data_IF_786979476204
#
_entry.id   IF_786979476204
#
_cell.length_a   1.000
_cell.length_b   1.000
_cell.length_c   1.000
_cell.angle_alpha   90.00
_cell.angle_beta   90.00
_cell.angle_gamma   90.00
#
_symmetry.space_group_name_H-M   'P 1'
#
loop_
_entity.id
_entity.type
_entity.pdbx_description
1 polymer ?
#
# COMPACT_ATOMS: atom_id res chain seq x y z
N UNK A 1 12.49 -14.33 8.74
CA UNK A 1 11.17 -13.45 9.17
C UNK A 1 10.49 -14.25 10.27
N UNK A 2 10.58 -13.33 11.26
CA UNK A 2 9.74 -14.02 12.31
C UNK A 2 8.04 -12.89 11.91
N UNK A 3 7.95 -12.60 10.80
CA UNK A 3 6.92 -11.82 9.94
C UNK A 3 5.61 -12.72 9.88
N UNK A 4 4.61 -12.92 10.39
CA UNK A 4 4.29 -14.09 9.48
C UNK A 4 2.37 -13.11 8.82
N UNK A 5 2.28 -13.46 7.48
CA UNK A 5 1.38 -12.77 6.60
C UNK A 5 0.11 -13.65 7.64
N UNK A 6 -0.94 -12.82 7.69
CA UNK A 6 -2.10 -13.57 8.83
C UNK A 6 -2.36 -14.56 7.49
N UNK A 7 -2.92 -15.94 8.07
CA UNK A 7 -3.08 -16.98 6.80
C UNK A 7 -4.86 -17.14 7.55
N UNK A 8 -6.04 -16.02 6.85
CA UNK A 8 -7.66 -16.41 7.19
C UNK A 8 -7.84 -16.61 5.99
N UNK A 9 -8.83 -17.03 5.78
CA UNK A 9 -9.48 -16.60 4.27
C UNK A 9 -9.77 -15.76 3.66
N UNK A 10 -9.99 -14.66 4.50
CA UNK A 10 -9.99 -13.31 3.78
C UNK A 10 -8.55 -12.36 2.94
N UNK A 11 -7.33 -12.86 4.23
CA UNK A 11 -6.06 -13.18 3.52
C UNK A 11 -5.55 -13.50 2.69
N UNK A 12 -6.46 -14.72 2.60
CA UNK A 12 -5.80 -15.50 1.26
C UNK A 12 -6.41 -15.25 -0.11
N UNK A 13 -7.95 -15.25 0.06
CA UNK A 13 -8.58 -14.25 -0.86
C UNK A 13 -8.57 -12.95 -1.26
N UNK A 14 -7.63 -12.02 -0.57
CA UNK A 14 -7.54 -10.42 -0.70
C UNK A 14 -5.75 -10.89 -1.64
N UNK A 15 -4.94 -11.89 -1.39
CA UNK A 15 -4.11 -12.30 -2.23
C UNK A 15 -4.42 -12.75 -3.49
N UNK A 16 -5.30 -13.53 -3.94
CA UNK A 16 -5.97 -14.02 -4.83
C UNK A 16 -6.35 -13.10 -5.65
N UNK A 17 -7.40 -11.87 -5.30
CA UNK A 17 -7.58 -10.93 -5.53
C UNK A 17 -6.67 -10.14 -6.24
N UNK A 18 -5.83 -9.68 -5.93
CA UNK A 18 -4.48 -8.53 -6.16
C UNK A 18 -4.01 -8.89 -6.77
N UNK A 19 -3.86 -10.52 -7.06
CA UNK A 19 -3.00 -11.08 -7.92
C UNK A 19 -3.65 -11.09 -9.32
N UNK A 20 -5.32 -11.11 -9.38
CA UNK A 20 -5.79 -11.15 -10.51
C UNK A 20 -5.88 -9.99 -11.39
N UNK A 21 -5.33 -8.74 -10.47
CA UNK A 21 -5.72 -7.72 -11.19
C UNK A 21 -4.22 -6.45 -10.99
N UNK A 22 -3.08 -6.80 -10.32
CA UNK A 22 -2.28 -6.05 -10.21
C UNK A 22 -0.92 -6.38 -10.63
N UNK A 23 -0.42 -5.71 -11.81
CA UNK A 23 1.07 -6.53 -11.94
C UNK A 23 1.54 -7.39 -10.88
N UNK A 24 2.65 -7.53 -11.20
CA UNK A 24 3.72 -8.69 -10.19
C UNK A 24 4.66 -7.62 -9.55
N UNK A 25 4.79 -6.34 -10.25
CA UNK A 25 5.14 -4.99 -9.46
C UNK A 25 4.84 -4.51 -8.30
N UNK A 26 3.30 -4.44 -8.86
CA UNK A 26 2.40 -3.79 -7.77
C UNK A 26 1.63 -4.84 -6.57
N UNK A 27 1.63 -5.79 -6.98
CA UNK A 27 1.26 -7.09 -5.93
C UNK A 27 3.14 -7.11 -5.11
N UNK A 28 3.83 -7.41 -5.65
CA UNK A 28 5.03 -7.56 -4.66
C UNK A 28 5.18 -6.16 -3.91
N UNK A 29 4.75 -5.05 -4.34
CA UNK A 29 4.54 -3.63 -3.22
C UNK A 29 3.80 -3.89 -2.23
N UNK A 30 2.45 -4.30 -2.89
CA UNK A 30 1.79 -4.52 -1.74
C UNK A 30 1.70 -5.81 -0.78
N UNK A 31 2.96 -6.39 -0.91
CA UNK A 31 3.48 -7.47 -0.14
C UNK A 31 4.48 -6.89 0.78
N UNK A 32 5.38 -5.85 0.23
CA UNK A 32 6.13 -5.37 0.90
C UNK A 32 5.82 -4.46 1.93
N UNK A 33 4.67 -3.10 1.46
CA UNK A 33 3.88 -2.38 2.13
C UNK A 33 3.80 -3.37 3.25
N UNK A 34 2.57 -4.62 3.59
CA UNK A 34 2.36 -5.50 4.92
C UNK A 34 3.79 -5.43 4.91
N UNK A 35 4.99 -5.65 5.25
CA UNK A 35 5.43 -6.67 6.12
C UNK A 35 6.60 -5.09 6.09
N UNK A 36 6.53 -3.60 5.61
CA UNK A 36 7.38 -2.82 6.15
C UNK A 36 6.17 -2.31 7.38
N UNK A 37 5.21 -2.68 7.35
CA UNK A 37 4.13 -1.74 8.30
C UNK A 37 3.78 -3.17 10.02
N UNK A 38 4.02 -3.95 9.29
CA UNK A 38 3.89 -5.23 10.38
C UNK A 38 5.25 -5.21 11.16
N UNK A 39 6.51 -5.03 10.76
CA UNK A 39 8.04 -4.98 10.79
C UNK A 39 8.22 -3.55 11.66
N UNK A 40 7.80 -2.85 11.48
CA UNK A 40 7.34 -1.09 12.07
C UNK A 40 6.59 -1.20 13.61
N UNK A 41 5.12 -2.08 13.58
CA UNK A 41 4.72 -2.29 14.24
C UNK A 41 4.90 -2.72 15.84
N UNK A 42 5.52 -3.83 15.20
CA UNK A 42 6.23 -4.77 16.04
C UNK A 42 7.44 -4.11 16.55
N UNK A 43 8.27 -3.94 16.19
CA UNK A 43 9.03 -3.25 16.58
C UNK A 43 8.87 -1.50 17.48
N UNK A 44 7.73 -1.20 17.20
CA UNK A 44 7.13 0.01 18.18
C UNK A 44 5.95 -0.53 19.21
N UNK A 45 6.11 -1.32 19.33
CA UNK A 45 5.03 -1.99 20.04
C UNK A 45 2.96 -1.34 19.66
N UNK A 46 2.93 -1.18 18.46
CA UNK A 46 1.89 -0.70 18.06
C UNK A 46 0.56 -1.30 17.71
N UNK A 47 -0.84 -1.34 18.35
CA UNK A 47 -1.27 -2.93 18.39
C UNK A 47 -1.82 -1.94 16.95
N UNK A 48 -2.74 -3.36 16.60
CA UNK A 48 -3.48 -2.62 15.32
C UNK A 48 -4.23 -4.36 15.11
N UNK A 49 -4.71 -4.12 14.36
CA UNK A 49 -5.45 -4.99 13.74
C UNK A 49 -5.00 -5.77 12.13
N UNK A 50 -4.34 -6.80 12.38
CA UNK A 50 -3.35 -7.35 11.13
C UNK A 50 -3.73 -8.06 9.76
N UNK A 51 -5.46 -8.55 10.86
CA UNK A 51 -5.70 -9.08 8.68
C UNK A 51 -6.40 -7.70 8.17
N UNK A 52 -6.60 -6.97 8.54
CA UNK A 52 -7.62 -5.45 8.29
C UNK A 52 -6.17 -4.84 7.17
N UNK A 53 -4.81 -4.63 8.36
CA UNK A 53 -3.87 -3.80 7.54
C UNK A 53 -3.46 -4.86 6.46
N UNK A 54 -3.39 -6.47 6.36
CA UNK A 54 -2.76 -7.25 4.98
C UNK A 54 -3.86 -6.39 4.11
N UNK A 55 -4.98 -6.82 4.82
CA UNK A 55 -6.12 -6.90 3.24
C UNK A 55 -6.20 -4.94 2.55
N UNK A 56 -5.76 -4.38 3.48
CA UNK A 56 -5.82 -2.83 3.39
C UNK A 56 -4.64 -2.64 1.96
N UNK A 57 -3.29 -3.59 2.37
CA UNK A 57 -1.87 -3.01 1.48
C UNK A 57 -2.26 -3.81 0.48
N UNK A 58 -3.11 -4.62 0.36
CA UNK A 58 -3.43 -5.81 -0.83
C UNK A 58 -4.64 -4.87 -2.09
N UNK A 59 -4.89 -3.86 -1.15
CA UNK A 59 -6.31 -3.28 -2.04
C UNK A 59 -5.65 -2.14 -2.22
N UNK A 60 -4.86 -1.48 -1.31
CA UNK A 60 -4.60 0.37 -1.20
C UNK A 60 -4.39 1.23 -2.71
N UNK A 61 -3.85 0.64 -3.72
CA UNK A 61 -3.05 0.63 -5.26
C UNK A 61 -4.20 -0.34 -6.20
N UNK A 62 -5.28 -0.99 -5.65
CA UNK A 62 -5.87 -1.64 -6.52
C UNK A 62 -6.37 -0.78 -8.24
N UNK A 63 -7.06 0.30 -7.92
CA UNK A 63 -7.79 1.46 -8.95
C UNK A 63 -6.78 2.08 -9.27
N UNK A 64 -4.96 1.15 -9.51
CA UNK A 64 -4.82 1.93 -10.68
C UNK A 64 -4.49 0.96 -11.33
N UNK A 65 -5.17 -0.17 -11.25
CA UNK A 65 -5.98 -0.70 -12.64
C UNK A 65 -7.15 -0.71 -12.91
N UNK A 66 -6.74 -0.67 -14.44
CA UNK A 66 -7.94 0.11 -15.46
C UNK A 66 -9.62 -0.37 -14.81
N UNK A 67 -9.70 -1.87 -15.09
CA UNK A 67 -10.54 -2.24 -14.37
C UNK A 67 -11.63 -1.09 -13.21
N UNK A 68 -11.08 -0.63 -12.57
CA UNK A 68 -11.06 -0.40 -11.23
C UNK A 68 -11.16 0.96 -10.97
N UNK A 69 -10.83 1.99 -11.86
CA UNK A 69 -9.93 3.39 -12.24
C UNK A 69 -11.23 4.17 -12.25
N UNK A 70 -11.84 4.48 -11.09
CA UNK A 70 -12.73 5.37 -11.68
C UNK A 70 -12.64 6.94 -12.55
N UNK A 71 -13.49 7.30 -13.03
CA UNK A 71 -13.17 8.54 -13.79
C UNK A 71 -13.53 9.87 -12.79
N UNK A 72 -14.28 9.76 -11.59
CA UNK A 72 -15.03 10.86 -10.84
C UNK A 72 -14.11 11.35 -9.30
N UNK A 73 -13.62 9.78 -8.64
CA UNK A 73 -12.66 9.81 -7.82
C UNK A 73 -11.19 9.67 -7.59
N UNK A 74 -10.75 9.84 -7.11
CA UNK A 74 -9.36 9.55 -6.76
C UNK A 74 -9.10 8.11 -6.79
N UNK A 75 -7.92 7.42 -6.83
CA UNK A 75 -7.80 5.67 -6.88
C UNK A 75 -7.94 5.35 -5.47
N UNK A 76 -7.33 6.53 -4.80
CA UNK A 76 -7.61 5.57 -3.37
C UNK A 76 -8.97 5.80 -2.80
N UNK A 77 -9.49 6.54 -3.33
CA UNK A 77 -11.26 6.40 -2.84
C UNK A 77 -12.20 5.26 -3.37
N UNK A 78 -11.43 4.88 -5.01
CA UNK A 78 -12.24 3.78 -5.53
C UNK A 78 -11.32 2.85 -4.86
N UNK A 79 -10.21 2.65 -4.39
CA UNK A 79 -9.70 1.31 -4.04
C UNK A 79 -10.61 0.71 -3.20
N UNK A 80 -10.90 2.25 -2.07
CA UNK A 80 -11.41 2.49 -1.08
C UNK A 80 -12.75 1.51 -1.04
N UNK A 81 -13.50 1.64 -2.22
CA UNK A 81 -14.93 1.08 -2.84
C UNK A 81 -15.16 -0.03 -3.02
N UNK A 82 -13.76 -0.28 -3.76
CA UNK A 82 -13.52 -1.82 -4.20
C UNK A 82 -13.15 -2.39 -2.54
N UNK A 83 -12.45 -2.21 -1.78
CA UNK A 83 -12.11 -2.96 -0.99
C UNK A 83 -13.27 -2.98 0.10
N UNK A 84 -14.25 -1.91 0.29
CA UNK A 84 -15.34 -2.05 1.20
C UNK A 84 -16.16 -3.94 0.87
N UNK A 85 -16.77 -3.47 -0.59
CA UNK A 85 -17.49 -4.88 -1.36
C UNK A 85 -16.71 -6.12 -1.01
N UNK A 86 -15.18 -5.98 -1.60
CA UNK A 86 -14.82 -7.27 -0.99
C UNK A 86 -14.82 -7.70 0.20
N UNK A 87 -14.66 -7.10 1.29
CA UNK A 87 -14.52 -6.86 2.86
C UNK A 87 -16.26 -7.49 3.16
N UNK A 88 -17.55 -6.88 2.22
CA UNK A 88 -18.79 -7.71 2.66
C UNK A 88 -19.01 -9.09 1.74
N UNK A 89 -17.91 -9.28 0.96
CA UNK A 89 -18.04 -10.89 0.42
C UNK A 89 -17.40 -11.70 1.76
N UNK A 90 -16.46 -11.40 1.90
CA UNK A 90 -15.39 -11.96 3.11
C UNK A 90 -16.36 -12.35 4.51
N UNK A 91 -17.44 -11.46 4.39
CA UNK A 91 -18.35 -11.47 5.81
C UNK A 91 -17.85 -10.46 6.77
N UNK A 92 -17.48 -9.62 6.66
CA UNK A 92 -17.07 -8.82 7.71
C UNK A 92 -17.53 -8.30 8.26
N UNK A 93 -18.11 -7.95 9.44
CA UNK A 93 -19.21 -7.10 9.84
C UNK A 93 -18.78 -5.54 9.33
N UNK A 94 -19.93 -4.47 9.10
CA UNK A 94 -20.00 -3.23 8.49
C UNK A 94 -19.12 -1.87 8.87
N UNK A 95 -18.60 -2.30 10.07
CA UNK A 95 -17.82 -1.06 10.61
C UNK A 95 -16.49 -1.32 10.50
N UNK A 96 -16.48 -2.92 10.58
CA UNK A 96 -15.03 -3.02 9.68
C UNK A 96 -14.59 -2.88 8.44
N UNK A 97 -16.13 -3.03 7.78
CA UNK A 97 -15.86 -2.91 6.17
C UNK A 97 -15.30 -1.20 6.19
N UNK A 98 -16.09 -0.62 6.37
CA UNK A 98 -15.91 0.59 6.24
C UNK A 98 -14.85 1.51 7.01
N UNK A 99 -14.16 0.87 8.00
CA UNK A 99 -12.69 1.02 8.31
C UNK A 99 -11.89 0.76 7.24
N UNK A 100 -12.21 -0.43 6.62
CA UNK A 100 -10.85 -0.96 5.84
C UNK A 100 -10.67 -0.13 4.59
N UNK A 101 -11.60 0.66 3.91
CA UNK A 101 -12.02 1.86 3.38
C UNK A 101 -11.04 3.56 3.66
N UNK A 102 -11.48 3.47 4.90
CA UNK A 102 -10.89 4.45 5.41
C UNK A 102 -9.16 4.93 5.51
N UNK A 103 -9.07 3.23 5.80
CA UNK A 103 -7.64 2.86 6.29
C UNK A 103 -6.89 3.43 4.48
N UNK A 104 -7.68 2.85 3.40
CA UNK A 104 -7.06 2.85 2.09
C UNK A 104 -7.14 4.58 1.98
N UNK A 105 -8.02 5.21 2.01
CA UNK A 105 -8.18 6.25 1.60
C UNK A 105 -7.10 7.11 2.02
N UNK A 106 -7.38 7.15 4.04
CA UNK A 106 -5.78 7.86 4.40
C UNK A 106 -4.63 7.79 4.04
N UNK A 107 -4.40 6.35 3.37
CA UNK A 107 -3.10 6.07 2.98
C UNK A 107 -1.80 7.22 2.29
N UNK A 108 -3.05 8.02 1.66
CA UNK A 108 -2.46 9.08 0.83
C UNK A 108 -2.55 10.45 1.32
N UNK A 109 -2.80 10.25 2.53
CA UNK A 109 -2.81 11.96 3.58
C UNK A 109 -1.41 12.07 3.42
N UNK A 110 -1.15 13.16 3.69
CA UNK A 110 0.22 14.10 4.30
C UNK A 110 0.95 13.34 5.72
N UNK A 111 -0.11 13.03 6.55
CA UNK A 111 0.04 12.65 8.15
C UNK A 111 -1.41 11.97 8.36
N UNK A 112 -1.00 10.76 9.31
CA UNK A 112 -2.04 10.04 9.95
C UNK A 112 -1.15 9.68 11.64
N UNK A 113 -2.35 10.17 12.57
CA UNK A 113 -1.84 10.31 13.94
C UNK A 113 -1.83 8.72 14.58
N UNK A 114 -1.11 8.04 14.87
CA UNK A 114 -0.66 6.59 15.51
C UNK A 114 -1.52 6.45 16.38
N UNK A 115 -1.92 7.59 17.23
CA UNK A 115 -3.16 7.42 18.39
C UNK A 115 -4.70 7.25 18.23
N UNK A 116 -4.81 7.62 16.69
CA UNK A 116 -6.23 7.65 16.42
C UNK A 116 -6.25 6.87 15.45
N UNK A 117 -5.64 6.41 14.72
CA UNK A 117 -5.69 5.81 13.25
C UNK A 117 -4.05 4.77 12.98
N UNK A 118 -4.11 3.66 13.73
CA UNK A 118 -3.04 2.84 13.77
C UNK A 118 -2.82 2.30 12.56
N UNK A 119 -3.72 1.61 11.71
CA UNK A 119 -3.51 0.84 10.65
C UNK A 119 -3.27 2.13 9.44
N UNK A 120 -3.85 3.12 9.37
CA UNK A 120 -3.69 4.00 8.16
C UNK A 120 -2.17 4.71 8.69
N UNK A 121 -2.31 4.77 9.73
CA UNK A 121 -0.33 5.55 9.76
C UNK A 121 0.50 4.25 9.41
N UNK A 122 0.51 3.40 10.00
CA UNK A 122 1.33 1.99 9.34
C UNK A 122 1.31 1.60 7.67
N UNK A 123 -0.40 2.41 7.60
CA UNK A 123 0.04 1.48 5.95
C UNK A 123 0.44 3.16 4.99
N UNK A 124 0.09 3.92 5.42
CA UNK A 124 0.69 5.57 4.85
C UNK A 124 2.36 5.34 4.73
N UNK A 125 2.82 4.93 6.20
CA UNK A 125 4.15 5.04 6.40
C UNK A 125 4.73 4.05 5.38
N UNK A 126 4.40 2.56 5.38
CA UNK A 126 5.17 1.97 5.05
C UNK A 126 5.08 2.18 3.23
N UNK A 127 4.02 2.71 2.55
CA UNK A 127 3.98 2.87 1.32
C UNK A 127 5.38 3.91 1.11
N UNK A 128 4.95 5.03 1.92
CA UNK A 128 6.27 5.90 1.93
C UNK A 128 7.46 4.87 1.66
N UNK A 129 7.67 4.27 2.46
CA UNK A 129 9.03 3.34 2.44
C UNK A 129 8.97 2.68 1.31
N UNK A 130 8.34 2.15 0.71
CA UNK A 130 8.51 1.75 -0.29
C UNK A 130 8.48 2.29 -2.29
N UNK A 131 7.87 3.21 -1.65
CA UNK A 131 8.00 4.12 -3.08
C UNK A 131 8.99 5.01 -3.01
N UNK A 132 9.81 5.70 -1.70
CA UNK A 132 10.34 6.83 -1.98
C UNK A 132 11.87 6.67 -1.08
N UNK A 133 11.69 5.56 0.15
CA UNK A 133 12.70 5.31 0.42
C UNK A 133 12.40 5.75 1.65
N UNK A 134 11.73 6.44 2.18
CA UNK A 134 11.33 7.86 3.28
C UNK A 134 11.44 6.29 4.60
N UNK A 135 12.35 6.68 5.99
CA UNK A 135 12.53 6.27 6.71
C UNK A 135 12.68 4.77 6.70
N UNK A 136 13.67 4.60 5.69
CA UNK A 136 14.49 3.14 5.97
C UNK A 136 15.15 2.45 6.80
N UNK A 137 15.73 3.70 7.19
CA UNK A 137 16.43 3.52 7.93
C UNK A 137 16.18 3.43 9.38
N UNK A 138 14.62 2.84 9.75
CA UNK A 138 14.09 2.21 11.05
C UNK A 138 14.41 0.82 10.96
N UNK A 139 14.57 -0.09 9.84
CA UNK A 139 14.56 -0.94 9.52
C UNK A 139 16.51 -1.51 9.35
N UNK A 140 16.65 -2.93 9.68
CA UNK A 140 18.05 -3.06 9.94
C UNK A 140 18.34 -3.55 8.15
N UNK A 141 19.54 -3.86 8.29
CA UNK A 141 19.84 -4.00 6.64
C UNK A 141 19.63 -5.24 6.68
N UNK A 142 19.58 -6.24 7.36
CA UNK A 142 19.04 -7.71 7.02
C UNK A 142 17.62 -7.93 6.71
N UNK A 143 16.75 -6.94 7.42
CA UNK A 143 15.27 -6.79 7.03
C UNK A 143 14.79 -6.76 5.88
N UNK A 144 15.71 -5.49 5.41
CA UNK A 144 15.42 -5.17 4.42
C UNK A 144 15.92 -6.21 3.03
N UNK A 145 16.80 -6.50 2.93
CA UNK A 145 17.42 -7.41 1.92
C UNK A 145 16.36 -8.54 2.22
N UNK A 146 15.75 -9.20 3.42
CA UNK A 146 14.87 -10.48 3.01
C UNK A 146 13.65 -10.22 2.77
N UNK A 147 12.91 -8.65 3.36
CA UNK A 147 11.76 -8.38 2.76
C UNK A 147 11.93 -8.11 0.76
N UNK A 148 13.40 -7.71 -0.05
CA UNK A 148 13.35 -7.43 -1.31
C UNK A 148 13.42 -8.97 -1.97
N UNK A 149 14.01 -9.78 -1.30
CA UNK A 149 14.46 -11.10 -1.86
C UNK A 149 12.92 -11.90 -1.86
N UNK A 150 12.24 -12.00 -0.94
CA UNK A 150 10.63 -12.31 -0.97
C UNK A 150 9.93 -11.74 -1.78
N UNK A 151 9.95 -10.44 -2.12
CA UNK A 151 9.13 -9.79 -3.34
C UNK A 151 9.99 -8.63 -3.87
N UNK A 152 11.09 -8.99 -5.20
CA UNK A 152 11.65 -7.82 -5.78
C UNK A 152 10.78 -6.76 -6.33
N UNK A 153 11.49 -5.61 -6.90
CA UNK A 153 9.97 -4.52 -6.63
C UNK A 153 9.90 -4.46 -8.37
N UNK A 154 10.98 -5.16 -9.81
CA UNK A 154 10.10 -5.41 -10.61
C UNK A 154 10.06 -4.30 -11.66
N UNK A 155 10.68 -3.38 -11.14
CA UNK A 155 10.56 -2.29 -11.92
C UNK A 155 9.51 -1.29 -11.55
N UNK A 156 9.08 -1.61 -10.26
CA UNK A 156 8.18 -0.87 -9.92
C UNK A 156 8.21 0.60 -9.75
N UNK A 157 9.86 1.65 -9.95
CA UNK A 157 9.57 3.13 -10.35
C UNK A 157 9.46 3.41 -11.66
N UNK A 158 9.37 2.86 -12.15
CA UNK A 158 8.96 3.32 -13.56
C UNK A 158 7.42 3.18 -14.09
N UNK A 159 6.56 2.04 -13.46
CA UNK A 159 5.59 1.43 -13.12
C UNK A 159 4.53 2.50 -12.72
N UNK A 160 5.06 2.91 -11.35
CA UNK A 160 3.97 3.54 -10.01
C UNK A 160 3.76 4.69 -10.93
N UNK A 161 5.19 5.66 -11.48
CA UNK A 161 5.09 6.57 -11.59
C UNK A 161 4.52 6.99 -13.50
N UNK A 162 4.27 5.92 -13.93
CA UNK A 162 3.52 5.88 -15.12
C UNK A 162 1.85 6.03 -14.62
N UNK A 163 1.42 4.93 -13.92
CA UNK A 163 0.13 5.03 -13.12
C UNK A 163 -0.23 6.44 -12.66
N UNK A 164 0.89 7.38 -11.53
CA UNK A 164 0.54 8.72 -10.93
C UNK A 164 0.68 9.53 -11.72
N UNK A 165 1.09 9.47 -13.00
CA UNK A 165 1.26 10.45 -14.31
C UNK A 165 -0.41 10.49 -14.87
N UNK A 166 -1.08 9.00 -15.18
CA UNK A 166 -2.18 9.32 -15.84
C UNK A 166 -3.02 8.97 -14.97
N UNK A 167 -3.09 9.27 -13.86
CA UNK A 167 -4.26 9.51 -12.44
C UNK A 167 -4.02 11.14 -12.80
N UNK A 168 -2.92 11.71 -12.46
CA UNK A 168 -2.61 13.26 -12.50
C UNK A 168 -3.37 13.79 -13.67
N UNK A 169 -3.06 13.15 -14.48
CA UNK A 169 -4.02 13.98 -16.44
C UNK A 169 -4.88 13.93 -16.42
N UNK A 170 -6.02 12.18 -15.55
CA UNK A 170 -7.50 12.47 -15.82
C UNK A 170 -7.89 13.09 -14.68
N UNK A 171 -7.09 13.07 -13.25
CA UNK A 171 -8.06 13.71 -11.96
C UNK A 171 -6.79 14.60 -11.27
N UNK A 172 -6.64 16.04 -12.00
CA UNK A 172 -5.82 16.82 -11.59
C UNK A 172 -5.84 17.90 -10.14
N UNK A 173 -7.01 17.43 -9.79
CA UNK A 173 -7.07 17.72 -7.43
C UNK A 173 -7.15 16.78 -7.01
N UNK A 174 -6.33 15.26 -7.07
CA UNK A 174 -6.10 14.01 -6.79
C UNK A 174 -5.28 14.09 -6.08
N UNK A 175 -4.75 13.27 -5.05
CA UNK A 175 -3.62 12.94 -4.32
C UNK A 175 -2.34 12.42 -5.04
N UNK A 176 -3.12 11.73 -5.95
CA UNK A 176 -1.72 11.81 -7.32
C UNK A 176 -0.98 13.11 -7.99
N UNK A 177 -1.89 13.81 -8.20
CA UNK A 177 -1.54 14.60 -8.71
C UNK A 177 -0.96 15.52 -8.56
N UNK A 178 -1.38 15.77 -7.05
CA UNK A 178 -0.17 16.38 -5.45
C UNK A 178 0.78 16.21 -5.60
N UNK A 179 1.34 14.75 -5.19
CA UNK A 179 2.39 13.74 -5.53
C UNK A 179 3.21 13.81 -6.34
N UNK A 180 2.51 13.70 -7.72
CA UNK A 180 3.34 14.44 -9.44
C UNK A 180 4.08 16.02 -9.43
N UNK A 181 3.09 16.75 -8.91
CA UNK A 181 3.33 18.15 -8.49
C UNK A 181 4.42 18.13 -7.51
N UNK A 182 4.68 17.92 -6.78
CA UNK A 182 5.25 17.73 -5.39
C UNK A 182 6.61 16.92 -5.51
N UNK A 183 7.12 16.55 -7.18
CA UNK A 183 8.37 16.19 -7.37
C UNK A 183 8.47 14.67 -6.55
N UNK A 184 7.19 14.04 -7.23
CA UNK A 184 7.41 12.25 -6.78
C UNK A 184 8.48 11.49 -7.81
N UNK A 185 8.65 12.32 -8.96
CA UNK A 185 9.78 11.64 -10.07
C UNK A 185 11.22 11.89 -9.38
N UNK A 186 11.54 13.05 -8.81
CA UNK A 186 12.68 12.61 -8.50
C UNK A 186 13.01 12.68 -6.80
N UNK A 187 11.94 11.56 -6.11
CA UNK A 187 12.22 11.47 -4.61
C UNK A 187 12.34 9.17 -4.96
N UNK A 188 11.19 9.32 -5.97
CA UNK A 188 11.28 7.82 -6.42
C UNK A 188 12.42 7.41 -7.50
N UNK A 189 13.24 8.19 -7.80
CA UNK A 189 14.55 8.29 -8.42
C UNK A 189 15.73 8.36 -7.64
N UNK A 190 15.62 9.28 -6.70
CA UNK A 190 16.60 8.62 -5.01
C UNK A 190 15.94 7.65 -4.39
N UNK A 191 15.54 6.46 -4.78
CA UNK A 191 14.94 6.00 -3.64
C UNK A 191 15.94 4.41 -3.39
N UNK A 192 16.77 4.17 -2.22
CA UNK A 192 17.76 3.35 -2.14
C UNK A 192 17.42 2.29 -2.36
N UNK A 193 16.21 1.64 -1.77
CA UNK A 193 15.50 0.21 -2.24
C UNK A 193 15.73 0.04 -3.85
N UNK A 194 15.74 0.93 -5.18
CA UNK A 194 16.15 0.24 -6.36
C UNK A 194 17.82 -0.25 -6.49
N UNK A 195 18.68 -0.04 -5.89
CA UNK A 195 19.76 -0.08 -5.45
C UNK A 195 20.33 -1.32 -4.62
N UNK A 196 18.76 -1.61 -4.17
CA UNK A 196 19.64 -3.16 -3.08
C UNK A 196 18.62 -4.27 -3.91
N UNK A 197 17.81 -4.11 -4.89
CA UNK A 197 16.97 -5.26 -5.82
C UNK A 197 17.56 -5.09 -6.85
N UNK A 198 19.07 -5.49 -6.50
CA UNK A 198 19.97 -6.35 -8.09
C UNK A 198 20.17 -7.76 -7.74
#
# INVERSE_FOLDING_TARGET
MDLVIPDTAASLAASEVASAYQSAALLSHSHRVYLWAAGYARKHGIRCDGELLFVAAMFHDISLAPEFDSHTVSFEEAGGHVARVFAAGAGWPSERRERLGQVIVRHMWPDVDVADDPEGHLLSRAAAVDIVGKNLDDFSPAFQDEVLRRYPRLGLADEFLACFRAQAERKPDSSAARAVKSGLSSRIAANPLDALDR
#
